data_IF_430777787316
#
_entry.id   IF_430777787316
#
_cell.length_a   1.000
_cell.length_b   1.000
_cell.length_c   1.000
_cell.angle_alpha   90.00
_cell.angle_beta   90.00
_cell.angle_gamma   90.00
#
_symmetry.space_group_name_H-M   'P 1'
#
loop_
_entity.id
_entity.type
_entity.pdbx_description
1 polymer ?
#
# COMPACT_ATOMS: atom_id res chain seq x y z
N UNK A 1 52.40 32.89 -0.37
CA UNK A 1 51.82 32.01 1.03
C UNK A 1 50.51 31.16 1.39
N UNK A 2 49.63 31.19 0.33
CA UNK A 2 47.97 31.42 0.27
C UNK A 2 47.84 29.74 -0.44
N UNK A 3 48.42 29.11 -1.56
CA UNK A 3 47.81 28.21 -2.23
C UNK A 3 47.62 26.67 -1.94
N UNK A 4 49.07 26.78 -0.68
CA UNK A 4 48.86 25.01 0.20
C UNK A 4 47.66 25.01 0.83
N UNK A 5 46.97 25.76 1.90
CA UNK A 5 45.91 25.88 2.36
C UNK A 5 44.24 25.74 2.27
N UNK A 6 43.98 25.40 0.66
CA UNK A 6 42.80 25.30 0.11
C UNK A 6 43.42 24.28 -0.75
N UNK A 7 43.85 23.53 -1.08
CA UNK A 7 44.02 22.37 -1.47
C UNK A 7 44.22 21.24 -0.27
N UNK A 8 44.43 21.34 1.08
CA UNK A 8 44.50 21.08 2.45
C UNK A 8 43.19 20.82 2.73
N UNK A 9 42.28 21.75 2.69
CA UNK A 9 40.61 22.21 2.83
C UNK A 9 39.88 21.10 1.61
N UNK A 10 40.05 21.21 0.86
CA UNK A 10 38.85 20.44 -0.74
C UNK A 10 39.69 19.13 -0.27
N UNK A 11 40.80 18.50 0.06
CA UNK A 11 41.25 17.16 0.41
C UNK A 11 40.62 16.69 1.51
N UNK A 12 40.43 17.16 2.78
CA UNK A 12 40.26 17.22 3.99
C UNK A 12 38.42 16.92 3.57
N UNK A 13 37.73 17.63 2.84
CA UNK A 13 36.20 17.70 2.89
C UNK A 13 35.83 16.77 1.72
N UNK A 14 36.32 16.41 0.92
CA UNK A 14 35.96 15.26 -0.14
C UNK A 14 36.20 13.79 0.63
N UNK A 15 37.61 13.75 1.67
CA UNK A 15 37.88 12.67 2.55
C UNK A 15 35.83 12.44 3.33
N UNK A 16 35.77 13.62 4.13
CA UNK A 16 34.60 13.48 4.66
C UNK A 16 33.02 13.39 4.58
N UNK A 17 33.00 13.81 3.14
CA UNK A 17 32.23 13.32 2.15
C UNK A 17 32.21 11.96 1.39
N UNK A 18 33.38 11.14 1.37
CA UNK A 18 33.22 10.17 0.86
C UNK A 18 33.17 9.34 2.27
N UNK A 19 33.27 9.48 3.12
CA UNK A 19 32.73 8.73 4.54
C UNK A 19 31.64 8.90 4.98
N UNK A 20 31.22 10.46 4.67
CA UNK A 20 29.29 10.05 4.72
C UNK A 20 28.28 9.39 3.70
N UNK A 21 28.91 9.53 2.90
CA UNK A 21 28.53 8.34 1.93
C UNK A 21 28.81 7.17 2.37
N UNK A 22 30.09 6.29 2.61
CA UNK A 22 30.08 5.08 3.02
C UNK A 22 29.32 4.88 4.54
N UNK A 23 29.39 5.59 5.19
CA UNK A 23 28.23 5.75 6.60
C UNK A 23 26.97 5.59 5.84
N UNK A 24 25.98 6.61 4.86
CA UNK A 24 25.11 6.22 4.64
C UNK A 24 24.51 4.91 3.84
N UNK A 25 25.54 4.48 3.41
CA UNK A 25 25.22 3.08 2.43
C UNK A 25 25.19 1.91 3.68
N UNK A 26 26.16 2.12 4.78
CA UNK A 26 26.05 1.12 5.35
C UNK A 26 25.61 0.82 6.34
N UNK A 27 24.92 2.22 6.61
CA UNK A 27 23.48 2.53 7.67
C UNK A 27 22.59 1.67 7.04
N UNK A 28 22.48 2.25 5.81
CA UNK A 28 21.29 1.74 4.75
C UNK A 28 21.08 0.05 4.46
N UNK A 29 22.72 -0.43 4.68
CA UNK A 29 23.37 -1.79 4.31
C UNK A 29 22.63 -2.49 5.87
N UNK A 30 22.92 -2.23 6.95
CA UNK A 30 22.95 -2.51 8.46
C UNK A 30 21.35 -2.51 8.46
N UNK A 31 20.53 -1.32 8.29
CA UNK A 31 19.27 -1.61 8.37
C UNK A 31 18.81 -2.43 7.52
N UNK A 32 18.89 -2.93 6.23
CA UNK A 32 18.63 -4.27 5.36
C UNK A 32 18.42 -5.25 6.14
N UNK A 33 19.80 -5.45 6.57
CA UNK A 33 20.37 -6.18 8.12
C UNK A 33 19.38 -6.50 9.10
N UNK A 34 18.97 -5.18 9.74
CA UNK A 34 18.06 -5.39 10.71
C UNK A 34 16.41 -6.33 10.62
N UNK A 35 16.03 -6.06 9.24
CA UNK A 35 14.59 -6.04 8.93
C UNK A 35 15.17 -7.95 8.73
N UNK A 36 16.05 -8.75 8.45
CA UNK A 36 15.93 -10.18 8.39
C UNK A 36 15.76 -10.91 9.63
N UNK A 37 15.83 -9.96 11.21
CA UNK A 37 15.03 -10.62 12.55
C UNK A 37 13.69 -10.06 12.81
N UNK A 38 12.99 -9.41 11.93
CA UNK A 38 12.11 -8.91 12.28
C UNK A 38 10.73 -10.05 11.66
N UNK A 39 10.89 -10.67 10.46
CA UNK A 39 10.02 -11.95 10.24
C UNK A 39 9.55 -12.81 11.05
N UNK A 40 10.11 -12.86 11.93
CA UNK A 40 9.08 -13.94 12.81
C UNK A 40 8.21 -13.31 13.42
N UNK A 41 8.30 -12.13 13.65
CA UNK A 41 7.09 -11.28 14.34
C UNK A 41 5.49 -11.38 13.31
N UNK A 42 5.95 -11.18 11.66
CA UNK A 42 5.27 -11.06 10.45
C UNK A 42 4.27 -12.09 10.19
N UNK A 43 4.60 -13.14 11.12
CA UNK A 43 4.02 -14.44 10.68
C UNK A 43 2.79 -14.67 12.25
N UNK A 44 2.68 -14.02 13.32
CA UNK A 44 1.52 -13.63 13.76
C UNK A 44 0.05 -13.24 13.38
N UNK A 45 -0.47 -13.32 12.47
CA UNK A 45 -1.98 -12.96 12.59
C UNK A 45 -2.52 -12.04 13.00
N UNK A 46 -2.45 -10.73 12.21
CA UNK A 46 -3.09 -9.83 12.19
C UNK A 46 -4.33 -9.95 11.72
N UNK A 47 -5.48 -10.84 12.53
CA UNK A 47 -7.12 -10.69 12.02
C UNK A 47 -6.98 -9.12 12.90
N UNK A 48 -7.46 -8.74 11.82
CA UNK A 48 -8.18 -6.86 12.09
C UNK A 48 -8.70 -7.22 13.86
N UNK A 49 -7.51 -6.53 14.24
CA UNK A 49 -8.70 -5.87 15.78
C UNK A 49 -9.91 -5.20 15.81
N UNK A 50 -11.13 -5.54 15.38
CA UNK A 50 -12.34 -4.65 15.27
C UNK A 50 -11.85 -3.98 16.99
N UNK A 51 -12.35 -2.85 16.76
CA UNK A 51 -12.31 -2.03 18.50
C UNK A 51 -13.74 -2.62 19.31
N UNK A 52 -13.33 -2.97 20.07
CA UNK A 52 -14.19 -3.13 21.26
C UNK A 52 -14.48 -4.86 21.70
N UNK A 53 -14.30 -6.06 21.05
CA UNK A 53 -13.99 -7.66 22.32
C UNK A 53 -13.18 -8.23 22.13
N UNK A 54 -12.71 -8.24 23.27
CA UNK A 54 -11.56 -9.79 23.66
C UNK A 54 -12.48 -11.02 23.14
N UNK A 55 -11.89 -11.42 22.49
CA UNK A 55 -11.72 -12.88 21.79
C UNK A 55 -11.06 -13.78 22.29
N UNK A 56 -11.34 -14.21 23.73
CA UNK A 56 -10.59 -15.73 23.87
C UNK A 56 -10.39 -17.26 23.18
N UNK A 57 -9.08 -16.68 22.69
CA UNK A 57 -8.76 -18.31 21.60
C UNK A 57 -8.53 -19.60 22.83
N UNK A 58 -9.61 -19.92 22.70
CA UNK A 58 -9.79 -21.33 22.86
C UNK A 58 -8.59 -22.30 22.72
N UNK A 59 -7.79 -23.00 23.46
CA UNK A 59 -7.33 -24.29 23.55
C UNK A 59 -7.78 -25.41 22.15
N UNK A 60 -8.82 -25.55 22.03
CA UNK A 60 -9.42 -26.07 20.98
C UNK A 60 -8.73 -26.34 19.47
N UNK A 61 -8.32 -25.02 18.95
CA UNK A 61 -8.12 -24.66 17.60
C UNK A 61 -6.86 -25.63 17.60
N UNK A 62 -6.01 -25.61 18.53
CA UNK A 62 -4.24 -26.21 18.31
C UNK A 62 -4.64 -28.09 18.23
N UNK A 63 -5.51 -28.42 18.78
CA UNK A 63 -5.88 -30.19 18.76
C UNK A 63 -6.28 -30.46 17.85
N UNK A 64 -6.84 -29.65 16.72
CA UNK A 64 -7.91 -30.21 15.16
C UNK A 64 -7.06 -30.21 14.18
N UNK A 65 -5.60 -29.22 14.42
CA UNK A 65 -4.57 -28.99 13.53
C UNK A 65 -3.47 -30.68 13.01
N UNK A 66 -3.52 -31.18 14.68
CA UNK A 66 -2.37 -32.63 14.72
C UNK A 66 -3.05 -33.64 14.27
N UNK A 67 -4.26 -34.00 14.17
CA UNK A 67 -5.12 -35.37 13.71
C UNK A 67 -6.05 -35.15 12.75
N UNK A 68 -5.95 -34.15 12.18
CA UNK A 68 -7.06 -33.76 10.59
C UNK A 68 -6.04 -33.71 9.65
N UNK A 69 -4.93 -33.59 9.41
CA UNK A 69 -4.34 -32.58 8.47
C UNK A 69 -4.30 -33.42 7.42
N UNK A 70 -4.37 -35.00 6.96
CA UNK A 70 -4.80 -35.64 6.06
C UNK A 70 -5.97 -35.75 5.21
N UNK A 71 -7.28 -35.60 5.82
CA UNK A 71 -8.48 -34.98 5.25
C UNK A 71 -8.58 -34.29 4.68
N UNK A 72 -8.16 -32.83 5.43
CA UNK A 72 -8.07 -31.58 4.90
C UNK A 72 -7.56 -31.21 3.47
N UNK A 73 -6.08 -31.85 4.05
CA UNK A 73 -4.99 -31.73 2.10
C UNK A 73 -4.89 -32.64 0.89
N UNK A 74 -6.51 -33.49 1.30
CA UNK A 74 -6.73 -34.40 0.38
C UNK A 74 -8.04 -33.24 -0.47
N UNK A 75 -8.79 -32.84 0.56
CA UNK A 75 -9.90 -32.13 0.01
C UNK A 75 -9.52 -31.02 -0.38
N UNK A 76 -8.28 -29.95 -0.24
CA UNK A 76 -8.01 -29.05 -0.62
C UNK A 76 -7.17 -29.40 -2.08
N UNK A 77 -7.01 -30.14 -1.94
CA UNK A 77 -6.50 -30.99 -3.46
C UNK A 77 -7.43 -31.32 -4.08
N UNK A 78 -8.60 -31.66 -3.58
CA UNK A 78 -9.70 -31.86 -4.63
C UNK A 78 -10.47 -30.65 -5.37
N UNK A 79 -10.51 -29.47 -4.27
CA UNK A 79 -10.84 -28.06 -4.65
C UNK A 79 -9.70 -27.04 -5.50
N UNK A 80 -8.56 -27.69 -5.42
CA UNK A 80 -7.62 -27.25 -6.43
C UNK A 80 -7.93 -27.53 -7.62
N UNK A 81 -8.41 -29.11 -8.28
CA UNK A 81 -8.20 -29.59 -9.42
C UNK A 81 -9.75 -29.18 -9.91
N UNK A 82 -10.29 -28.76 -9.30
CA UNK A 82 -11.54 -27.76 -10.00
C UNK A 82 -11.69 -26.67 -10.89
N UNK A 83 -10.35 -25.40 -10.20
CA UNK A 83 -9.41 -24.66 -10.95
C UNK A 83 -8.75 -24.35 -11.58
N UNK A 84 -8.16 -23.80 -12.49
CA UNK A 84 -9.60 -22.78 -13.04
C UNK A 84 -10.43 -23.49 -13.89
N UNK A 85 -11.82 -22.87 -14.09
CA UNK A 85 -13.18 -23.66 -14.74
C UNK A 85 -13.61 -22.98 -15.69
N UNK A 86 -13.02 -21.53 -15.81
CA UNK A 86 -13.97 -20.44 -16.45
C UNK A 86 -15.18 -20.63 -17.00
N UNK A 87 -15.88 -20.31 -15.87
CA UNK A 87 -17.03 -20.00 -15.56
C UNK A 87 -18.25 -21.94 -16.16
N UNK A 88 -16.91 -22.44 -16.92
CA UNK A 88 -17.71 -24.15 -17.33
C UNK A 88 -19.01 -24.59 -16.70
N UNK A 89 -20.53 -24.55 -17.08
CA UNK A 89 -21.33 -25.32 -16.79
C UNK A 89 -21.36 -27.04 -16.84
N UNK A 90 -20.30 -27.54 -17.18
CA UNK A 90 -19.86 -28.80 -17.47
C UNK A 90 -19.29 -29.88 -15.74
N UNK A 91 -18.72 -29.18 -15.12
CA UNK A 91 -17.90 -28.86 -13.63
C UNK A 91 -20.06 -29.25 -13.12
N UNK A 92 -20.03 -30.38 -12.42
CA UNK A 92 -21.12 -31.05 -11.67
C UNK A 92 -20.83 -30.73 -10.01
N UNK A 93 -21.94 -29.96 -9.86
CA UNK A 93 -21.91 -29.43 -8.11
C UNK A 93 -20.74 -28.08 -7.92
N UNK A 94 -20.41 -27.52 -9.46
CA UNK A 94 -19.46 -26.03 -9.18
C UNK A 94 -20.09 -25.09 -7.74
N UNK A 95 -21.37 -25.13 -7.94
CA UNK A 95 -21.91 -23.90 -6.69
C UNK A 95 -21.30 -24.72 -5.13
N UNK A 96 -21.75 -25.84 -5.15
CA UNK A 96 -21.31 -26.34 -3.54
C UNK A 96 -19.83 -26.12 -2.79
N UNK A 97 -19.05 -26.61 -4.38
CA UNK A 97 -17.81 -26.24 -4.17
C UNK A 97 -17.50 -25.15 -3.98
N UNK A 98 -17.58 -24.55 -4.20
CA UNK A 98 -17.68 -22.67 -3.85
C UNK A 98 -18.28 -22.10 -2.58
N UNK A 99 -19.27 -22.79 -2.38
CA UNK A 99 -19.69 -22.71 -0.74
C UNK A 99 -18.63 -23.44 0.68
N UNK A 100 -18.22 -24.66 0.20
CA UNK A 100 -17.13 -25.14 0.37
C UNK A 100 -15.86 -24.65 0.85
N UNK A 101 -15.26 -23.97 -0.01
CA UNK A 101 -14.16 -23.38 -0.40
C UNK A 101 -14.15 -22.14 0.72
N UNK A 102 -15.57 -21.36 0.62
CA UNK A 102 -15.87 -19.69 0.94
C UNK A 102 -15.91 -20.45 3.06
N UNK A 103 -16.33 -21.75 3.19
CA UNK A 103 -16.09 -22.27 4.70
C UNK A 103 -14.77 -22.37 5.13
N UNK A 104 -13.47 -22.34 4.50
CA UNK A 104 -12.57 -22.24 5.05
C UNK A 104 -12.29 -20.67 5.60
N UNK A 105 -12.43 -19.79 4.95
CA UNK A 105 -12.49 -18.62 5.48
C UNK A 105 -13.13 -18.57 6.99
N UNK A 106 -13.97 -19.40 7.45
CA UNK A 106 -14.53 -19.33 9.02
C UNK A 106 -13.55 -18.84 10.11
N UNK A 107 -14.08 -18.09 11.01
CA UNK A 107 -12.84 -18.12 11.73
C UNK A 107 -12.61 -19.08 12.69
N UNK A 108 -11.33 -19.47 12.75
CA UNK A 108 -10.85 -20.40 13.58
C UNK A 108 -11.18 -21.84 12.50
N UNK A 109 -11.59 -21.87 11.69
CA UNK A 109 -12.12 -23.41 11.10
C UNK A 109 -10.47 -24.14 10.61
N UNK A 110 -9.88 -23.49 10.21
CA UNK A 110 -9.03 -23.68 9.21
C UNK A 110 -7.21 -23.01 9.42
N UNK A 111 -6.52 -23.51 9.24
CA UNK A 111 -5.17 -23.13 9.07
C UNK A 111 -5.08 -22.04 8.41
N UNK A 112 -4.02 -20.65 8.40
CA UNK A 112 -4.09 -19.51 7.20
C UNK A 112 -3.13 -19.87 5.81
N UNK A 113 -2.33 -21.64 6.34
CA UNK A 113 -1.99 -21.93 4.70
C UNK A 113 -3.34 -22.32 3.88
N UNK A 114 -4.45 -22.99 4.39
CA UNK A 114 -5.41 -23.57 3.64
C UNK A 114 -6.12 -21.94 3.61
N UNK A 115 -6.35 -21.10 3.81
CA UNK A 115 -6.89 -20.02 3.77
C UNK A 115 -6.12 -19.21 2.54
N UNK A 116 -5.28 -18.89 2.68
CA UNK A 116 -4.52 -18.07 1.61
C UNK A 116 -4.53 -19.06 0.47
N UNK A 117 -4.38 -20.43 0.32
CA UNK A 117 -4.50 -21.23 -0.90
C UNK A 117 -6.10 -20.94 -1.49
N UNK A 118 -7.11 -21.00 -0.68
CA UNK A 118 -8.03 -20.77 -1.49
C UNK A 118 -8.27 -19.23 -2.03
N UNK A 119 -7.67 -18.31 -1.31
CA UNK A 119 -7.99 -17.00 -2.08
C UNK A 119 -7.73 -16.95 -2.73
N UNK A 120 -6.11 -17.32 -3.02
CA UNK A 120 -5.65 -17.36 -4.36
C UNK A 120 -6.41 -17.99 -5.22
N UNK A 121 -6.92 -18.86 -5.25
CA UNK A 121 -7.64 -20.03 -6.39
C UNK A 121 -8.73 -18.70 -6.67
N UNK A 122 -9.45 -17.95 -5.84
CA UNK A 122 -10.33 -16.86 -5.94
C UNK A 122 -9.95 -15.92 -6.72
N UNK A 123 -8.92 -15.30 -6.52
CA UNK A 123 -7.61 -14.53 -6.89
C UNK A 123 -7.98 -14.96 -8.63
N UNK A 124 -7.15 -15.81 -8.68
CA UNK A 124 -7.17 -16.47 -9.91
C UNK A 124 -8.63 -16.09 -10.90
N UNK A 125 -9.68 -16.23 -10.51
CA UNK A 125 -10.67 -16.21 -10.88
C UNK A 125 -11.58 -15.28 -11.22
N UNK A 126 -11.18 -14.61 -10.27
CA UNK A 126 -11.51 -12.62 -10.05
C UNK A 126 -10.53 -12.04 -11.68
N UNK A 127 -9.04 -12.63 -11.40
CA UNK A 127 -8.30 -11.97 -12.45
C UNK A 127 -9.01 -12.28 -13.78
N UNK A 128 -9.29 -13.81 -14.33
CA UNK A 128 -9.79 -13.81 -15.52
C UNK A 128 -11.06 -13.51 -15.63
N UNK A 129 -12.19 -12.66 -14.52
CA UNK A 129 -13.20 -12.25 -14.73
C UNK A 129 -14.27 -13.67 -14.42
N UNK A 130 -14.28 -14.83 -14.31
CA UNK A 130 -14.96 -15.62 -13.97
C UNK A 130 -15.53 -15.96 -12.51
N UNK A 131 -16.15 -14.89 -12.82
CA UNK A 131 -16.79 -14.53 -10.77
C UNK A 131 -18.38 -14.63 -10.45
N UNK A 132 -18.90 -15.66 -11.88
CA UNK A 132 -20.20 -16.09 -11.72
C UNK A 132 -20.70 -16.47 -10.16
N UNK A 133 -19.75 -17.57 -10.08
CA UNK A 133 -20.71 -18.61 -9.17
C UNK A 133 -19.74 -18.43 -7.88
N UNK A 134 -18.58 -17.54 -7.75
CA UNK A 134 -18.19 -16.93 -6.69
C UNK A 134 -18.96 -16.17 -5.95
N UNK A 135 -19.51 -15.24 -6.87
CA UNK A 135 -21.59 -14.18 -6.51
C UNK A 135 -21.87 -14.79 -6.12
N UNK A 136 -22.53 -15.74 -6.53
CA UNK A 136 -23.58 -17.06 -6.18
C UNK A 136 -23.67 -17.17 -4.64
N UNK A 137 -22.51 -17.53 -4.62
CA UNK A 137 -22.02 -18.55 -3.35
C UNK A 137 -21.71 -17.28 -2.26
N UNK A 138 -21.20 -16.32 -2.31
CA UNK A 138 -21.20 -15.45 -1.70
C UNK A 138 -22.80 -14.40 -1.15
N UNK A 139 -23.39 -14.70 -2.33
CA UNK A 139 -25.03 -13.77 -1.97
C UNK A 139 -26.03 -15.19 -1.07
N UNK A 140 -24.97 -16.39 -1.12
CA UNK A 140 -25.68 -17.35 0.12
C UNK A 140 -25.19 -17.55 1.48
N UNK A 141 -24.09 -16.09 1.78
CA UNK A 141 -23.44 -16.39 2.79
C UNK A 141 -24.41 -15.06 3.92
N UNK A 142 -24.26 -15.37 5.11
CA UNK A 142 -24.43 -14.14 6.12
C UNK A 142 -23.62 -13.03 5.78
N UNK A 143 -24.17 -11.63 6.53
CA UNK A 143 -23.43 -10.71 5.88
C UNK A 143 -22.00 -10.53 6.86
N UNK A 144 -22.08 -11.28 7.72
CA UNK A 144 -20.48 -11.65 9.00
C UNK A 144 -20.20 -12.38 7.62
N UNK A 145 -20.28 -13.49 7.42
CA UNK A 145 -19.46 -14.41 6.60
C UNK A 145 -18.85 -14.02 5.70
N UNK A 146 -19.92 -13.17 4.66
CA UNK A 146 -19.32 -12.60 2.88
C UNK A 146 -18.42 -11.02 3.74
N UNK A 147 -18.64 -10.30 4.37
CA UNK A 147 -17.71 -9.48 5.40
C UNK A 147 -16.14 -10.16 5.36
N UNK A 148 -16.54 -10.96 6.16
CA UNK A 148 -15.23 -12.07 6.44
C UNK A 148 -14.47 -12.54 5.24
N UNK A 149 -15.18 -12.86 4.43
CA UNK A 149 -14.68 -13.75 2.72
C UNK A 149 -13.95 -12.57 1.89
N UNK A 150 -14.84 -11.64 2.02
CA UNK A 150 -13.82 -10.29 1.35
C UNK A 150 -12.95 -9.66 2.10
N UNK A 151 -12.88 -9.39 2.82
CA UNK A 151 -11.25 -9.00 4.29
C UNK A 151 -10.57 -10.08 4.10
N UNK A 152 -10.34 -11.45 3.82
CA UNK A 152 -9.83 -12.63 3.46
C UNK A 152 -8.78 -12.43 1.90
N UNK A 153 -9.81 -12.03 1.02
CA UNK A 153 -9.51 -11.74 -0.68
C UNK A 153 -9.04 -10.47 -0.54
N UNK A 154 -9.55 -9.57 -0.06
CA UNK A 154 -8.38 -8.26 -0.28
C UNK A 154 -7.23 -8.23 0.39
N UNK A 155 -6.99 -8.83 1.85
CA UNK A 155 -5.97 -8.80 2.55
C UNK A 155 -4.84 -9.65 1.52
N UNK A 156 -5.37 -11.03 1.29
CA UNK A 156 -4.28 -11.98 0.40
C UNK A 156 -3.81 -10.68 -0.85
N UNK A 157 -4.75 -10.47 -1.10
CA UNK A 157 -4.68 -9.65 -2.74
C UNK A 157 -2.99 -8.91 -2.42
N UNK A 158 -3.48 -7.66 -0.84
CA UNK A 158 -2.64 -7.00 -0.93
C UNK A 158 -1.30 -7.43 -0.70
N UNK A 159 -1.36 -8.42 0.57
CA UNK A 159 0.22 -9.09 0.65
C UNK A 159 0.83 -9.67 0.01
N UNK A 160 -0.12 -10.12 -0.90
CA UNK A 160 1.05 -10.60 -1.98
C UNK A 160 1.80 -9.50 -3.16
N UNK A 161 0.86 -8.25 -3.19
CA UNK A 161 1.52 -6.90 -3.74
C UNK A 161 2.74 -6.55 -3.03
N UNK A 162 2.05 -6.50 -1.82
CA UNK A 162 3.16 -5.72 -1.35
C UNK A 162 4.53 -6.62 -0.68
N UNK A 163 4.87 -8.04 -0.83
CA UNK A 163 5.59 -8.73 -0.81
C UNK A 163 6.58 -8.44 -1.50
N UNK A 164 5.53 -8.59 -2.95
CA UNK A 164 6.16 -8.35 -4.36
C UNK A 164 7.40 -7.14 -4.44
N UNK A 165 6.50 -6.21 -3.93
CA UNK A 165 7.28 -4.82 -3.14
C UNK A 165 8.50 -4.98 -3.05
N UNK A 166 8.12 -5.21 -1.27
CA UNK A 166 9.34 -5.61 -0.26
C UNK A 166 10.33 -5.75 -1.04
N UNK A 167 10.41 -7.12 -1.58
CA UNK A 167 11.06 -8.21 -2.22
C UNK A 167 12.12 -7.43 -3.54
N UNK A 168 11.83 -6.24 -4.09
CA UNK A 168 12.04 -5.80 -5.19
C UNK A 168 12.84 -4.76 -4.60
N UNK A 169 13.10 -4.30 -3.41
CA UNK A 169 13.80 -3.33 -3.14
C UNK A 169 15.13 -3.89 -2.01
N UNK A 170 14.56 -5.18 -1.29
CA UNK A 170 15.45 -6.32 -1.15
C UNK A 170 16.46 -6.56 -1.37
N UNK A 171 16.71 -5.80 -2.46
CA UNK A 171 18.11 -6.27 -3.44
C UNK A 171 17.97 -7.67 -4.00
N UNK A 172 16.81 -9.02 -3.72
CA UNK A 172 16.62 -9.92 -4.16
C UNK A 172 16.19 -10.10 -5.96
N UNK A 173 17.28 -10.33 -6.45
CA UNK A 173 17.62 -9.78 -8.08
C UNK A 173 16.77 -10.80 -8.91
N UNK A 174 15.40 -11.58 -8.25
CA UNK A 174 14.66 -11.99 -9.09
C UNK A 174 13.11 -12.03 -9.14
N UNK A 175 12.64 -10.66 -8.81
CA UNK A 175 11.32 -9.88 -8.95
C UNK A 175 11.90 -8.50 -9.81
N UNK A 176 11.29 -8.29 -10.94
CA UNK A 176 11.39 -7.33 -11.75
C UNK A 176 10.60 -6.75 -11.20
N UNK A 177 10.60 -4.98 -11.69
CA UNK A 177 9.31 -3.94 -11.73
C UNK A 177 8.26 -4.23 -12.43
N UNK A 178 8.71 -5.00 -14.09
CA UNK A 178 7.47 -5.59 -14.75
C UNK A 178 6.68 -6.43 -13.84
N UNK A 179 7.20 -7.54 -13.19
CA UNK A 179 6.50 -8.66 -12.69
C UNK A 179 5.09 -7.63 -11.83
N UNK A 180 5.89 -6.88 -10.71
CA UNK A 180 5.03 -5.94 -9.69
C UNK A 180 3.99 -5.79 -10.78
N UNK A 181 4.32 -4.86 -11.54
CA UNK A 181 3.45 -4.34 -12.64
C UNK A 181 2.25 -5.23 -13.01
N UNK A 182 2.89 -6.23 -13.47
CA UNK A 182 1.65 -7.52 -14.33
C UNK A 182 0.83 -8.03 -12.88
N UNK A 183 0.99 -7.79 -11.83
CA UNK A 183 0.73 -8.61 -10.52
C UNK A 183 -0.06 -7.58 -10.24
N UNK A 184 -0.06 -5.92 -10.31
CA UNK A 184 -1.29 -5.12 -10.18
C UNK A 184 -2.32 -4.87 -10.55
N UNK A 185 -1.88 -6.03 -11.73
CA UNK A 185 -4.08 -5.81 -12.28
C UNK A 185 -4.83 -6.47 -11.56
N UNK A 186 -4.14 -7.55 -10.73
CA UNK A 186 -5.39 -8.33 -9.90
C UNK A 186 -5.56 -7.17 -9.28
N UNK A 187 -5.22 -5.97 -8.70
CA UNK A 187 -5.82 -5.13 -7.97
C UNK A 187 -7.28 -4.52 -8.73
N UNK A 188 -6.92 -4.52 -9.92
CA UNK A 188 -7.93 -3.57 -11.01
C UNK A 188 -9.25 -4.95 -11.27
N UNK A 189 -8.60 -5.85 -11.11
CA UNK A 189 -9.77 -7.03 -11.23
C UNK A 189 -10.83 -7.19 -9.59
N UNK A 190 -9.87 -7.18 -8.59
CA UNK A 190 -10.47 -6.95 -7.29
C UNK A 190 -11.40 -5.95 -7.22
N UNK A 191 -11.14 -4.86 -7.33
CA UNK A 191 -11.63 -3.16 -7.05
C UNK A 191 -12.76 -3.49 -8.49
N UNK A 192 -12.76 -4.01 -9.23
CA UNK A 192 -14.21 -4.04 -10.20
C UNK A 192 -14.79 -5.09 -10.05
N UNK A 193 -13.97 -6.38 -9.40
CA UNK A 193 -15.13 -7.32 -8.81
C UNK A 193 -15.66 -6.71 -7.25
N UNK A 194 -15.42 -5.65 -6.17
CA UNK A 194 -16.02 -5.12 -5.28
C UNK A 194 -16.89 -4.35 -5.72
N UNK A 195 -16.64 -3.23 -6.78
CA UNK A 195 -17.57 -2.20 -7.31
C UNK A 195 -18.97 -3.44 -7.32
N UNK A 196 -18.64 -4.55 -8.11
CA UNK A 196 -19.95 -4.99 -8.36
C UNK A 196 -21.11 -5.23 -7.33
N UNK A 197 -20.31 -6.09 -6.63
CA UNK A 197 -20.48 -6.27 -4.76
C UNK A 197 -21.31 -5.00 -4.03
N UNK A 198 -20.64 -3.84 -4.52
CA UNK A 198 -21.31 -3.04 -3.87
C UNK A 198 -22.66 -2.42 -4.12
N UNK A 199 -23.10 -2.32 -5.82
CA UNK A 199 -23.99 -1.62 -6.27
C UNK A 199 -24.99 -2.68 -6.61
N UNK A 200 -25.21 -3.21 -5.57
CA UNK A 200 -25.97 -4.42 -5.41
C UNK A 200 -27.46 -3.86 -4.82
N UNK A 201 -27.02 -3.50 -3.47
CA UNK A 201 -27.75 -3.06 -2.77
C UNK A 201 -26.88 -2.68 -1.51
N UNK A 202 -27.60 -1.36 -0.87
CA UNK A 202 -27.30 -0.74 0.61
C UNK A 202 -26.28 -1.90 1.44
N UNK A 203 -26.67 -3.04 1.89
CA UNK A 203 -26.38 -4.19 2.44
C UNK A 203 -24.89 -4.75 2.35
N UNK A 204 -25.13 -4.78 0.97
CA UNK A 204 -23.60 -5.31 -0.18
C UNK A 204 -23.02 -3.83 0.17
N UNK A 205 -23.16 -2.91 -0.18
CA UNK A 205 -22.25 -1.68 0.33
C UNK A 205 -21.31 -1.72 1.11
N UNK A 206 -22.53 -2.15 2.56
CA UNK A 206 -21.94 -1.80 4.24
C UNK A 206 -21.01 -2.95 4.44
N UNK A 207 -21.43 -4.14 3.71
CA UNK A 207 -20.06 -5.18 3.98
C UNK A 207 -19.24 -5.54 3.26
N UNK A 208 -18.84 -4.42 2.15
CA UNK A 208 -17.48 -4.08 1.51
C UNK A 208 -16.52 -3.21 2.07
N UNK A 209 -17.66 -2.24 3.01
CA UNK A 209 -17.34 -1.08 3.27
C UNK A 209 -16.27 -1.89 4.75
N UNK A 210 -17.31 -2.84 5.70
CA UNK A 210 -17.22 -3.12 7.07
C UNK A 210 -16.18 -4.11 6.88
N UNK A 211 -15.75 -4.82 5.42
CA UNK A 211 -14.53 -5.85 4.87
C UNK A 211 -13.01 -5.25 4.64
N UNK A 212 -13.33 -3.80 4.63
CA UNK A 212 -11.69 -3.15 5.14
C UNK A 212 -11.60 -2.25 3.43
N UNK A 213 -12.65 -2.14 2.67
CA UNK A 213 -12.09 -1.78 1.29
C UNK A 213 -11.56 -0.12 1.06
N UNK A 214 -11.55 0.62 1.97
CA UNK A 214 -11.22 2.01 2.55
C UNK A 214 -9.58 1.77 2.84
N UNK A 215 -9.37 0.91 3.74
CA UNK A 215 -8.04 0.40 4.30
C UNK A 215 -6.88 -0.13 3.32
N UNK A 216 -7.45 -1.11 2.16
CA UNK A 216 -7.19 -1.48 0.67
C UNK A 216 -6.60 -0.49 -0.17
N UNK A 217 -7.68 0.91 -0.50
CA UNK A 217 -7.08 1.93 -0.90
C UNK A 217 -6.04 2.66 0.04
N UNK A 218 -6.08 2.77 1.40
CA UNK A 218 -4.74 3.37 1.67
C UNK A 218 -3.48 2.66 1.87
N UNK A 219 -3.41 1.54 1.59
CA UNK A 219 -2.47 0.22 1.67
C UNK A 219 -2.04 0.28 -0.06
N UNK A 220 -3.13 0.87 -0.76
CA UNK A 220 -2.66 0.74 -2.29
C UNK A 220 -1.67 2.52 -2.69
N UNK A 221 -2.41 3.28 -2.11
CA UNK A 221 -1.85 4.78 -2.22
C UNK A 221 -0.98 4.64 -1.50
N UNK A 222 -0.12 4.10 -0.40
CA UNK A 222 1.40 4.01 -0.37
C UNK A 222 2.72 3.73 -1.04
N UNK A 223 2.16 2.17 -2.08
CA UNK A 223 2.73 1.69 -2.55
C UNK A 223 2.66 2.28 -4.31
N UNK A 224 1.57 3.40 -4.50
CA UNK A 224 1.41 4.00 -5.57
C UNK A 224 2.50 4.52 -6.21
N UNK A 225 3.25 5.07 -5.36
CA UNK A 225 4.48 6.18 -6.20
C UNK A 225 5.21 5.09 -6.59
N UNK A 226 5.71 3.61 -6.68
CA UNK A 226 6.02 3.18 -7.02
C UNK A 226 6.13 3.01 -8.38
N UNK A 227 4.64 2.44 -8.39
CA UNK A 227 4.03 1.97 -9.68
C UNK A 227 4.26 3.73 -10.64
N UNK A 228 4.14 4.93 -10.25
CA UNK A 228 4.23 5.73 -11.14
C UNK A 228 6.11 5.65 -11.67
N UNK A 229 6.82 5.22 -10.87
CA UNK A 229 8.46 5.70 -10.68
C UNK A 229 8.39 4.50 -12.18
N UNK A 230 7.99 3.05 -12.20
CA UNK A 230 7.63 2.50 -13.27
C UNK A 230 6.83 2.93 -14.68
N UNK A 231 6.30 3.49 -14.45
CA UNK A 231 4.60 3.99 -15.39
C UNK A 231 5.77 4.64 -16.72
N UNK A 232 6.58 5.79 -16.67
CA UNK A 232 7.90 5.81 -18.06
C UNK A 232 8.01 4.54 -18.90
N UNK A 233 7.78 3.10 -18.78
CA UNK A 233 7.84 1.95 -18.92
C UNK A 233 6.52 1.23 -19.21
N UNK A 234 5.69 1.25 -18.61
CA UNK A 234 4.15 0.90 -18.74
C UNK A 234 3.23 1.62 -18.10
N UNK A 235 2.66 2.40 -18.87
CA UNK A 235 1.46 3.49 -18.73
C UNK A 235 0.05 2.63 -18.57
N UNK A 236 -0.03 1.46 -19.47
CA UNK A 236 -1.21 0.91 -19.43
C UNK A 236 -2.01 0.47 -18.17
N UNK A 237 -1.16 0.28 -17.19
CA UNK A 237 -1.63 0.01 -16.04
C UNK A 237 -1.95 0.92 -14.62
N UNK A 238 -1.37 2.03 -15.11
CA UNK A 238 -1.58 3.41 -14.18
C UNK A 238 -2.65 4.00 -13.85
N UNK A 239 -3.15 4.60 -15.26
CA UNK A 239 -4.58 5.06 -15.18
C UNK A 239 -5.57 4.11 -14.79
N UNK A 240 -5.42 2.90 -15.50
CA UNK A 240 -6.89 1.69 -14.42
C UNK A 240 -6.85 1.70 -13.34
N UNK A 241 -5.98 1.64 -12.66
CA UNK A 241 -5.93 1.09 -11.08
C UNK A 241 -6.42 2.71 -10.35
N UNK A 242 -5.50 3.66 -11.01
CA UNK A 242 -6.39 5.24 -10.24
C UNK A 242 -8.14 5.09 -10.78
N UNK A 243 -8.22 5.22 -11.49
CA UNK A 243 -9.81 5.11 -12.52
C UNK A 243 -10.51 3.83 -11.58
N UNK A 244 -9.92 2.93 -11.29
CA UNK A 244 -10.49 1.52 -10.65
C UNK A 244 -10.95 2.23 -8.59
N UNK A 245 -10.00 3.02 -8.51
CA UNK A 245 -9.86 3.64 -6.89
C UNK A 245 -10.78 4.32 -6.68
N UNK A 246 -11.07 5.44 -7.85
CA UNK A 246 -11.95 6.57 -8.42
C UNK A 246 -13.39 5.75 -8.21
N UNK A 247 -13.69 4.84 -8.79
CA UNK A 247 -14.48 3.87 -9.46
C UNK A 247 -15.56 3.63 -8.27
N UNK A 248 -14.67 2.42 -7.01
CA UNK A 248 -15.03 2.29 -5.97
C UNK A 248 -15.47 3.35 -4.88
N UNK A 249 -14.61 4.24 -4.77
CA UNK A 249 -15.17 5.34 -3.80
C UNK A 249 -16.56 6.43 -4.30
N UNK A 250 -16.53 6.19 -5.44
CA UNK A 250 -17.64 6.69 -6.20
C UNK A 250 -19.06 5.87 -6.24
N UNK A 251 -18.64 4.15 -6.37
CA UNK A 251 -19.91 3.57 -5.78
C UNK A 251 -20.17 3.58 -4.36
N UNK A 252 -19.35 3.41 -3.57
CA UNK A 252 -19.93 3.28 -2.07
C UNK A 252 -20.56 4.81 -1.85
N UNK A 253 -20.08 5.66 -2.67
CA UNK A 253 -20.65 7.03 -1.92
C UNK A 253 -22.51 7.43 -2.39
N UNK A 254 -22.19 6.36 -3.11
CA UNK A 254 -23.77 6.51 -4.08
C UNK A 254 -24.96 6.17 -2.54
N UNK A 255 -24.63 5.39 -1.62
CA UNK A 255 -25.52 5.17 -0.57
C UNK A 255 -25.14 6.16 0.20
N UNK A 256 -26.28 7.32 0.69
CA UNK A 256 -25.97 8.29 1.66
C UNK A 256 -25.58 8.09 3.20
N UNK A 257 -26.71 6.71 3.46
CA UNK A 257 -26.35 6.42 4.66
C UNK A 257 -24.88 5.86 5.12
N UNK A 258 -23.80 5.63 4.49
CA UNK A 258 -22.48 5.48 4.22
C UNK A 258 -21.90 6.62 4.37
N UNK A 259 -21.86 7.73 3.93
CA UNK A 259 -21.62 8.89 3.71
C UNK A 259 -20.43 8.88 4.90
N UNK A 260 -21.10 9.11 5.94
CA UNK A 260 -20.45 9.16 7.46
C UNK A 260 -19.14 8.74 7.63
N UNK A 261 -19.49 7.55 7.04
CA UNK A 261 -18.10 6.30 7.38
C UNK A 261 -16.62 6.62 6.23
N UNK A 262 -17.49 6.40 5.32
CA UNK A 262 -16.27 7.40 3.75
C UNK A 262 -15.49 8.37 4.08
N UNK A 263 -16.15 9.24 4.50
CA UNK A 263 -15.73 10.45 4.43
C UNK A 263 -14.66 10.88 5.78
N UNK A 264 -15.24 9.82 7.02
CA UNK A 264 -13.98 9.74 8.33
C UNK A 264 -13.34 9.14 7.93
N UNK A 265 -12.97 8.24 7.10
CA UNK A 265 -11.89 7.50 7.03
C UNK A 265 -10.13 8.35 6.08
N UNK A 266 -9.18 8.11 6.84
CA UNK A 266 -8.09 8.74 6.54
C UNK A 266 -7.38 8.83 4.83
N UNK A 267 -8.22 7.69 4.21
CA UNK A 267 -7.43 7.62 2.88
C UNK A 267 -8.12 8.99 2.03
N UNK A 268 -9.48 8.96 2.26
CA UNK A 268 -10.28 10.28 1.90
C UNK A 268 -9.94 11.35 1.58
N UNK A 269 -8.92 11.46 2.96
CA UNK A 269 -8.54 12.84 3.26
C UNK A 269 -7.08 13.02 2.94
N UNK A 270 -6.47 11.75 3.01
CA UNK A 270 -4.91 12.08 2.54
C UNK A 270 -4.93 11.79 1.15
N UNK A 271 -5.68 10.81 0.32
CA UNK A 271 -5.57 11.10 -1.36
C UNK A 271 -6.60 11.28 -1.75
N UNK A 272 -6.24 12.93 -2.13
CA UNK A 272 -7.37 13.57 -2.72
C UNK A 272 -7.48 13.55 -4.11
N UNK A 273 -6.77 12.80 -5.10
CA UNK A 273 -6.77 12.47 -6.42
C UNK A 273 -7.87 11.38 -6.44
N UNK A 274 -8.00 10.72 -5.50
CA UNK A 274 -9.04 9.51 -5.65
C UNK A 274 -10.68 10.19 -4.41
N UNK A 275 -10.77 11.67 -4.56
CA UNK A 275 -11.65 11.96 -4.03
C UNK A 275 -12.82 12.28 -4.39
N UNK A 276 -13.82 11.96 -4.33
CA UNK A 276 -15.10 11.89 -5.15
C UNK A 276 -15.95 13.19 -4.52
N UNK A 277 -15.39 14.19 -4.41
CA UNK A 277 -16.54 15.50 -4.23
C UNK A 277 -17.54 15.77 -5.17
N UNK A 278 -18.15 15.44 -4.11
CA UNK A 278 -19.68 15.82 -4.93
C UNK A 278 -19.68 17.14 -4.96
N UNK A 279 -20.26 17.49 -6.49
CA UNK A 279 -20.37 19.38 -6.32
C UNK A 279 -21.59 19.07 -5.70
N UNK A 280 -21.98 19.70 -4.48
CA UNK A 280 -22.39 21.13 -3.81
C UNK A 280 -22.32 21.02 -2.13
N UNK A 281 -22.14 22.09 -1.72
CA UNK A 281 -22.35 21.99 -0.35
C UNK A 281 -21.15 22.55 0.74
N UNK A 282 -20.03 22.83 0.49
CA UNK A 282 -19.24 23.41 0.94
C UNK A 282 -19.29 25.34 0.71
N UNK A 283 -19.83 25.83 1.79
CA UNK A 283 -19.92 27.60 1.54
C UNK A 283 -18.75 28.50 1.00
N UNK A 284 -17.34 27.75 1.36
CA UNK A 284 -16.42 28.32 0.65
C UNK A 284 -15.49 27.24 0.72
N UNK A 285 -14.65 27.02 -0.67
CA UNK A 285 -13.47 26.28 -1.00
C UNK A 285 -12.53 25.69 0.36
N UNK A 286 -12.40 24.70 0.99
CA UNK A 286 -11.42 24.11 2.23
C UNK A 286 -10.10 25.44 1.65
N UNK A 287 -9.49 26.17 2.37
CA UNK A 287 -8.12 26.89 2.19
C UNK A 287 -6.48 25.61 2.03
N UNK A 288 -6.22 25.64 1.12
CA UNK A 288 -4.96 24.53 1.01
C UNK A 288 -4.22 24.77 2.13
N UNK A 289 -4.53 25.55 3.11
CA UNK A 289 -3.96 25.17 4.73
C UNK A 289 -4.82 24.25 5.85
N UNK A 290 -6.13 24.45 5.21
CA UNK A 290 -7.16 23.61 5.93
C UNK A 290 -7.04 22.14 5.98
N UNK A 291 -6.81 21.70 4.08
CA UNK A 291 -6.57 20.57 3.73
C UNK A 291 -5.20 19.96 4.54
N UNK A 292 -4.20 21.03 3.93
CA UNK A 292 -2.88 20.08 5.25
C UNK A 292 -3.10 20.00 6.33
N UNK A 293 -4.02 20.72 7.41
CA UNK A 293 -3.76 20.19 8.66
C UNK A 293 -5.46 19.22 9.04
N UNK A 294 -5.80 19.00 7.96
CA UNK A 294 -6.84 18.02 8.08
C UNK A 294 -6.00 16.39 7.41
N UNK A 295 -5.15 16.55 6.29
CA UNK A 295 -4.17 15.77 6.31
C UNK A 295 -3.33 15.06 7.23
N UNK A 296 -2.76 16.26 8.21
CA UNK A 296 -1.50 15.89 9.15
C UNK A 296 -2.90 15.12 10.71
N UNK A 297 -3.92 15.38 10.53
CA UNK A 297 -4.46 14.88 11.45
C UNK A 297 -5.18 13.31 10.80
N UNK A 298 -5.10 13.42 9.83
CA UNK A 298 -5.72 11.60 9.33
C UNK A 298 -4.54 11.20 9.43
N UNK A 299 -3.14 11.42 9.31
CA UNK A 299 -1.90 10.62 9.30
C UNK A 299 -2.07 9.80 10.80
N UNK A 300 -2.54 10.81 11.99
CA UNK A 300 -2.51 9.80 13.11
C UNK A 300 -3.61 8.94 13.75
N UNK A 301 -4.52 8.81 12.80
CA UNK A 301 -5.25 8.11 13.02
C UNK A 301 -5.22 6.53 12.23
N UNK A 302 -4.14 6.81 11.36
CA UNK A 302 -3.45 5.61 10.43
C UNK A 302 -2.60 4.68 11.51
N UNK A 303 -2.57 3.39 11.00
CA UNK A 303 -2.07 2.12 11.07
C UNK A 303 0.04 2.07 11.04
N UNK A 304 0.44 1.89 11.52
CA UNK A 304 2.05 2.58 12.20
C UNK A 304 2.12 2.09 11.19
N UNK A 305 2.00 0.41 10.32
CA UNK A 305 2.65 -0.13 9.00
C UNK A 305 2.36 0.15 7.71
N UNK A 306 1.43 1.26 7.74
CA UNK A 306 1.18 2.18 6.49
C UNK A 306 2.17 3.35 6.50
N UNK A 307 2.33 4.21 7.36
CA UNK A 307 3.42 4.80 8.12
C UNK A 307 4.69 4.47 7.87
N UNK A 308 5.08 3.53 8.30
CA UNK A 308 6.56 2.89 8.16
C UNK A 308 6.79 2.76 6.72
N UNK A 309 5.16 2.49 6.01
CA UNK A 309 5.82 1.89 4.57
C UNK A 309 5.68 3.37 3.44
N UNK A 310 4.69 4.57 4.00
CA UNK A 310 5.19 5.13 3.38
C UNK A 310 6.46 6.24 3.48
N UNK A 311 6.84 6.65 4.72
CA UNK A 311 8.20 7.00 4.79
C UNK A 311 9.28 5.98 4.25
N UNK A 312 9.19 4.79 4.10
CA UNK A 312 9.79 3.97 3.12
C UNK A 312 10.16 4.60 1.68
N UNK A 313 8.81 4.44 1.25
CA UNK A 313 8.46 5.23 0.09
C UNK A 313 9.57 6.66 -0.28
N UNK A 314 8.96 7.31 1.13
CA UNK A 314 10.05 8.72 0.72
C UNK A 314 11.70 8.50 0.70
N UNK A 315 11.60 7.45 1.35
CA UNK A 315 13.50 7.69 1.83
C UNK A 315 13.87 6.53 0.27
N UNK A 316 13.21 5.74 -0.51
CA UNK A 316 13.73 5.42 -1.12
C UNK A 316 13.72 5.98 -2.84
N UNK A 317 13.43 7.11 -2.91
CA UNK A 317 13.33 8.08 -3.33
C UNK A 317 12.07 7.85 -4.71
N UNK A 318 11.14 6.70 -4.26
CA UNK A 318 9.84 6.61 -5.30
C UNK A 318 8.75 7.90 -4.97
N UNK A 319 8.42 8.56 -3.85
CA UNK A 319 7.71 9.37 -3.60
C UNK A 319 8.41 10.90 -3.99
N UNK A 320 9.31 11.09 -3.28
CA UNK A 320 10.10 12.69 -4.11
C UNK A 320 11.33 12.48 -4.97
N UNK A 321 11.28 12.83 -5.77
CA UNK A 321 12.14 13.53 -6.89
C UNK A 321 13.00 14.52 -6.30
N UNK A 322 14.13 14.64 -6.12
CA UNK A 322 15.04 16.45 -5.76
C UNK A 322 15.09 17.34 -7.05
N UNK A 323 14.14 16.96 -8.20
CA UNK A 323 14.66 18.19 -9.53
C UNK A 323 13.30 18.13 -10.17
N UNK A 324 12.04 17.54 -9.76
CA UNK A 324 10.71 17.65 -10.63
C UNK A 324 9.64 17.78 -9.83
N UNK A 325 8.95 19.16 -9.37
CA UNK A 325 8.48 19.46 -8.39
C UNK A 325 7.25 19.15 -8.84
N UNK A 326 6.45 17.85 -8.19
CA UNK A 326 4.96 17.89 -8.65
C UNK A 326 4.55 17.89 -7.46
N UNK A 327 2.99 17.37 -7.45
CA UNK A 327 1.93 17.22 -6.00
C UNK A 327 2.56 16.69 -5.00
N UNK A 328 3.23 15.17 -5.72
CA UNK A 328 3.44 13.98 -4.84
C UNK A 328 4.50 14.77 -4.25
N UNK A 329 5.60 15.44 -4.57
CA UNK A 329 6.80 16.40 -3.59
C UNK A 329 6.48 16.84 -2.33
N UNK A 330 5.16 17.90 -2.72
CA UNK A 330 4.78 18.82 -1.47
C UNK A 330 4.07 17.73 -0.51
N UNK A 331 3.24 16.49 -0.70
CA UNK A 331 2.41 15.47 0.04
C UNK A 331 3.51 15.12 0.71
N UNK A 332 4.73 14.15 0.10
CA UNK A 332 5.97 13.87 0.65
C UNK A 332 6.61 15.03 1.73
N UNK A 333 6.65 15.86 1.60
CA UNK A 333 7.57 16.81 2.46
C UNK A 333 6.37 17.30 3.49
N UNK A 334 5.00 17.56 3.71
CA UNK A 334 3.95 17.64 4.29
C UNK A 334 4.03 16.18 5.41
N UNK A 335 4.11 14.98 4.55
CA UNK A 335 4.07 13.88 5.64
C UNK A 335 5.46 14.24 6.39
N UNK A 336 6.44 14.21 5.98
CA UNK A 336 8.05 13.91 6.64
C UNK A 336 7.69 14.94 7.62
N UNK A 337 7.16 16.41 7.59
CA UNK A 337 7.11 17.28 8.67
C UNK A 337 6.25 16.56 9.70
N UNK A 338 4.64 16.24 9.67
CA UNK A 338 4.62 15.76 10.36
C UNK A 338 4.52 14.46 11.24
N UNK A 339 5.26 13.92 10.35
CA UNK A 339 5.78 12.04 11.06
C UNK A 339 7.14 12.55 11.86
N UNK A 340 7.68 13.19 11.66
CA UNK A 340 8.64 13.61 12.70
C UNK A 340 8.18 14.30 14.15
N UNK A 341 6.70 14.53 14.76
CA UNK A 341 6.75 15.17 15.88
C UNK A 341 6.42 13.88 16.76
N UNK A 342 7.26 14.03 17.53
CA UNK A 342 7.34 12.83 18.79
C UNK A 342 6.24 12.97 19.39
N UNK A 343 5.69 13.89 19.71
CA UNK A 343 4.02 13.64 20.72
C UNK A 343 2.92 12.76 20.25
N UNK A 344 2.80 12.77 18.53
CA UNK A 344 2.15 11.77 18.30
C UNK A 344 2.63 10.27 17.81
N UNK A 345 4.10 10.19 17.56
CA UNK A 345 4.33 9.03 16.66
C UNK A 345 5.36 8.58 17.71
N UNK A 346 5.81 6.92 17.65
CA UNK A 346 6.82 6.29 17.90
C UNK A 346 7.91 7.02 17.82
N UNK A 347 9.28 6.30 18.44
CA UNK A 347 10.61 6.90 17.96
C UNK A 347 10.76 6.28 17.18
N UNK A 348 10.58 5.13 16.50
CA UNK A 348 10.67 4.21 15.41
C UNK A 348 10.42 5.34 14.03
N UNK A 349 9.17 5.86 13.94
CA UNK A 349 8.88 6.17 12.89
C UNK A 349 9.39 7.92 13.02
N UNK A 350 9.77 8.38 14.03
CA UNK A 350 10.19 10.03 13.94
C UNK A 350 11.73 9.74 13.49
N UNK A 351 12.61 8.99 14.42
CA UNK A 351 13.78 8.15 13.94
C UNK A 351 13.72 8.24 12.58
N UNK A 352 12.72 7.47 11.69
CA UNK A 352 12.84 7.41 9.90
C UNK A 352 12.42 8.28 8.96
N UNK A 353 11.46 8.97 9.92
CA UNK A 353 11.33 10.01 8.92
C UNK A 353 12.57 11.59 9.30
N UNK A 354 13.03 11.94 10.17
CA UNK A 354 14.05 12.92 10.12
C UNK A 354 15.32 11.58 9.17
N UNK A 355 15.58 10.55 8.95
CA UNK A 355 17.16 9.92 8.30
C UNK A 355 16.21 10.13 6.64
N UNK A 356 14.85 9.98 6.32
CA UNK A 356 14.42 10.49 5.43
C UNK A 356 14.53 11.78 4.49
N UNK A 357 14.05 12.59 5.57
CA UNK A 357 14.49 14.04 5.46
C UNK A 357 15.97 14.53 5.36
N UNK A 358 16.99 13.53 6.34
CA UNK A 358 18.61 14.22 5.79
C UNK A 358 18.70 13.62 4.79
N UNK A 359 18.09 12.27 4.24
CA UNK A 359 18.68 11.83 2.35
C UNK A 359 18.08 12.79 1.68
N UNK A 360 17.27 13.56 1.60
CA UNK A 360 16.31 14.72 1.02
C UNK A 360 17.18 15.76 0.72
N UNK A 361 17.94 16.06 2.25
CA UNK A 361 18.58 17.77 2.18
C UNK A 361 20.17 17.29 1.15
N UNK A 362 20.20 16.02 1.69
CA UNK A 362 21.94 15.37 1.20
C UNK A 362 21.72 15.27 -0.54
N UNK A 363 20.87 14.85 -1.24
CA UNK A 363 20.77 14.70 -2.24
C UNK A 363 20.18 15.90 -3.46
N UNK A 364 19.56 16.92 -2.65
CA UNK A 364 19.16 18.01 -3.10
C UNK A 364 20.62 19.37 -3.37
N UNK A 365 21.23 18.83 -1.88
CA UNK A 365 22.92 19.55 -2.13
C UNK A 365 23.30 19.13 -2.90
N UNK A 366 23.93 18.04 -3.03
CA UNK A 366 24.29 17.38 -4.43
C UNK A 366 24.19 17.81 -6.12
N UNK A 367 22.89 18.37 -6.26
CA UNK A 367 22.46 18.65 -7.46
C UNK A 367 22.54 20.28 -7.31
N UNK A 368 22.71 21.20 -6.41
CA UNK A 368 22.76 22.55 -6.35
C UNK A 368 24.75 22.67 -6.82
N UNK A 369 25.72 21.84 -6.59
CA UNK A 369 26.98 22.45 -6.90
C UNK A 369 27.21 21.78 -8.08
N UNK A 370 26.35 20.67 -8.69
CA UNK A 370 26.74 20.34 -10.13
C UNK A 370 26.14 21.42 -11.22
N UNK A 371 25.24 22.04 -10.65
CA UNK A 371 24.68 23.55 -11.55
C UNK A 371 25.52 24.71 -11.29
N UNK A 372 26.33 24.80 -10.15
CA UNK A 372 27.26 25.54 -10.20
C UNK A 372 28.56 25.58 -10.76
N UNK A 373 28.90 24.58 -11.26
CA UNK A 373 29.94 24.08 -11.90
C UNK A 373 30.12 24.28 -13.47
N UNK A 374 28.86 25.05 -13.72
CA UNK A 374 28.55 25.33 -15.26
C UNK A 374 28.30 26.77 -15.91
N UNK A 375 28.25 27.91 -14.52
CA UNK A 375 27.64 28.97 -14.58
C UNK A 375 29.10 30.31 -14.22
N UNK A 376 29.96 30.37 -15.46
CA UNK A 376 30.84 31.18 -15.15
C UNK A 376 30.81 32.01 -16.44
N UNK A 377 29.57 32.52 -17.08
CA UNK A 377 29.81 33.97 -17.97
C UNK A 377 28.99 34.42 -18.00
N UNK A 378 28.57 35.32 -17.03
CA UNK A 378 27.76 36.85 -17.21
C UNK A 378 28.78 37.75 -16.80
N UNK A 379 29.36 37.89 -17.76
CA UNK A 379 30.23 39.64 -17.70
C UNK A 379 29.34 40.41 -17.80
N UNK A 380 29.33 40.94 -16.48
CA UNK A 380 28.33 41.82 -15.63
C UNK A 380 29.49 43.38 -16.50
N UNK A 381 29.28 43.79 -17.20
CA UNK A 381 30.23 45.72 -17.34
C UNK A 381 29.42 46.57 -16.96
N UNK A 382 29.73 47.24 -15.84
CA UNK A 382 29.01 47.97 -15.37
C UNK A 382 29.65 49.72 -16.24
N UNK A 383 28.70 49.83 -17.13
CA UNK A 383 29.33 51.02 -17.78
C UNK A 383 29.29 52.51 -16.93
N UNK A 384 30.49 53.38 -16.18
CA UNK A 384 29.81 54.09 -15.61
C UNK A 384 29.64 55.92 -16.30
N UNK A 385 28.40 56.18 -16.24
CA UNK A 385 28.92 57.51 -17.06
C UNK A 385 29.30 58.59 -16.75
N UNK A 386 30.25 59.56 -17.84
CA UNK A 386 30.72 60.48 -17.73
C UNK A 386 29.65 61.50 -18.31
#
# INVERSE_FOLDING_TARGET
MNRLAVSTAASAWSRQQSQSNAAASTSAANLSASWSGYDQYITRSTLFLIPGRKVSISLAGKARSIFGGGAEQKRLRFIRSVFPHEDSTQITNIADIYAEALGYFSPGSHCDASKTTIAHLFLAQIRTGHVHYLRIALDDLSSFENQHSLAVIMTTCMNDIENLYDNYYRESGNTTLSTVAKEAKTLISVLHFMIRITLQSDSACRTVLDAGILDMLLRIYDIFPAFSKSALDTPDYWSPLLDACRSIILALSRWQENNGEIFSHPVCTIWTDCDPHPPAYAVEPPTDYDLLVARCVAWRTVNSLCIRRRLYMILTGNLWQSNVHKIEDVEACADLVELTRSQFYDSEIVELAFLAMLKQILSAGSSAESSNSGSNAFDYRFRRPS
#
